data_IF_738828974696
#
_entry.id   IF_738828974696
#
_cell.length_a   1.000
_cell.length_b   1.000
_cell.length_c   1.000
_cell.angle_alpha   90.00
_cell.angle_beta   90.00
_cell.angle_gamma   90.00
#
_symmetry.space_group_name_H-M   'P 1'
#
loop_
_entity.id
_entity.type
_entity.pdbx_description
1 polymer ?
#
# COMPACT_ATOMS: atom_id res chain seq x y z
N UNK A 1 -4.44 -17.01 -12.53
CA UNK A 1 -4.76 -16.89 -11.03
C UNK A 1 -3.69 -15.94 -10.18
N UNK A 2 -2.32 -15.62 -10.77
CA UNK A 2 -1.25 -14.79 -9.97
C UNK A 2 -1.95 -13.60 -10.12
N UNK A 3 -2.46 -12.56 -10.80
CA UNK A 3 -2.62 -11.17 -11.60
C UNK A 3 -4.52 -11.35 -10.44
N UNK A 4 -5.11 -12.60 -9.97
CA UNK A 4 -6.15 -12.50 -9.37
C UNK A 4 -5.72 -11.81 -7.75
N UNK A 5 -4.66 -12.90 -7.25
CA UNK A 5 -4.46 -12.81 -5.81
C UNK A 5 -3.57 -11.47 -5.58
N UNK A 6 -2.92 -10.80 -6.55
CA UNK A 6 -2.27 -9.63 -6.69
C UNK A 6 -3.56 -8.30 -6.45
N UNK A 7 -4.20 -8.36 -7.53
CA UNK A 7 -5.12 -8.20 -7.60
C UNK A 7 -6.31 -7.78 -6.33
N UNK A 8 -6.44 -9.00 -5.43
CA UNK A 8 -7.27 -9.01 -4.49
C UNK A 8 -6.22 -8.22 -3.03
N UNK A 9 -5.46 -8.46 -3.35
CA UNK A 9 -3.73 -7.84 -2.51
C UNK A 9 -4.23 -6.52 -2.14
N UNK A 10 -4.03 -6.14 -3.81
CA UNK A 10 -4.36 -4.40 -3.97
C UNK A 10 -5.34 -3.92 -3.54
N UNK A 11 -6.46 -4.17 -3.47
CA UNK A 11 -7.80 -3.89 -3.23
C UNK A 11 -7.54 -4.09 -1.36
N UNK A 12 -6.72 -4.56 -1.12
CA UNK A 12 -6.67 -4.89 0.24
C UNK A 12 -5.33 -3.39 1.20
N UNK A 13 -4.30 -3.30 -0.25
CA UNK A 13 -3.67 -2.49 0.15
C UNK A 13 -4.26 -1.12 0.09
N UNK A 14 -5.21 -0.64 -0.84
CA UNK A 14 -5.98 0.55 -0.87
C UNK A 14 -6.95 0.81 0.42
N UNK A 15 -7.32 -0.33 0.57
CA UNK A 15 -8.59 0.03 1.24
C UNK A 15 -7.20 0.09 3.33
N UNK A 16 -6.58 -0.19 3.35
CA UNK A 16 -5.97 0.11 4.71
C UNK A 16 -5.33 1.35 4.62
N UNK A 17 -4.43 1.84 3.30
CA UNK A 17 -4.12 3.08 3.05
C UNK A 17 -4.87 4.22 2.79
N UNK A 18 -6.05 4.07 2.74
CA UNK A 18 -7.29 4.88 2.94
C UNK A 18 -7.33 5.12 4.35
N UNK A 19 -7.96 3.89 4.94
CA UNK A 19 -7.55 4.05 6.59
C UNK A 19 -7.00 4.48 7.17
N UNK A 20 -5.59 4.45 6.77
CA UNK A 20 -4.22 5.40 7.28
C UNK A 20 -4.42 6.96 7.07
N UNK A 21 -4.56 7.01 5.72
CA UNK A 21 -4.50 8.65 5.76
C UNK A 21 -5.60 9.32 6.24
N UNK A 22 -7.38 8.63 6.26
CA UNK A 22 -8.11 8.99 7.30
C UNK A 22 -7.76 9.37 8.96
N UNK A 23 -7.19 8.19 9.69
CA UNK A 23 -6.68 8.49 10.54
C UNK A 23 -6.38 9.39 11.20
N UNK A 24 -6.22 9.94 12.30
CA UNK A 24 -6.01 11.49 12.84
C UNK A 24 -4.50 11.13 13.91
N UNK A 25 -3.96 9.69 13.72
CA UNK A 25 -2.56 9.57 14.29
C UNK A 25 -1.74 10.93 14.38
N UNK A 26 -0.57 11.19 15.12
CA UNK A 26 0.51 12.55 14.90
C UNK A 26 1.33 11.98 14.26
N UNK A 27 1.87 10.30 14.23
CA UNK A 27 2.98 9.78 12.79
C UNK A 27 2.82 9.69 11.63
N UNK A 28 0.88 9.95 11.57
CA UNK A 28 0.68 9.86 10.01
C UNK A 28 0.11 11.42 9.63
N UNK A 29 0.24 12.10 10.55
CA UNK A 29 0.01 13.49 10.39
C UNK A 29 1.46 14.82 10.09
N UNK A 30 2.50 14.14 10.53
CA UNK A 30 3.74 14.19 10.51
C UNK A 30 4.32 13.25 8.60
N UNK A 31 3.71 12.24 8.38
CA UNK A 31 4.37 11.73 7.49
C UNK A 31 3.35 11.90 6.37
N UNK A 32 2.14 12.44 6.20
CA UNK A 32 1.20 13.11 5.49
C UNK A 32 2.02 14.69 5.22
N UNK A 33 2.67 15.60 6.04
CA UNK A 33 2.67 16.63 5.99
C UNK A 33 4.18 16.89 4.87
N UNK A 34 5.16 15.43 5.03
CA UNK A 34 6.14 15.43 4.56
C UNK A 34 5.83 14.72 2.63
N UNK A 35 5.25 13.56 2.82
CA UNK A 35 4.46 12.81 1.69
C UNK A 35 3.70 14.18 0.71
N UNK A 36 2.84 15.07 1.60
CA UNK A 36 1.66 16.22 0.47
C UNK A 36 2.70 17.48 0.08
N UNK A 37 3.66 17.72 0.67
CA UNK A 37 4.87 18.67 -0.12
C UNK A 37 5.61 18.22 -0.90
N UNK A 38 5.61 16.55 -1.37
CA UNK A 38 6.57 16.40 -2.19
C UNK A 38 5.55 15.90 -3.58
N UNK A 39 4.21 14.94 -3.10
CA UNK A 39 3.97 14.22 -4.30
C UNK A 39 2.35 14.77 -4.36
N UNK A 40 1.98 15.61 -3.32
CA UNK A 40 0.77 16.57 -3.17
C UNK A 40 -0.36 15.27 -2.91
N UNK A 41 -1.54 15.77 -2.21
CA UNK A 41 -2.79 14.90 -2.00
C UNK A 41 -2.61 13.51 -2.32
N UNK A 42 -2.82 13.66 -2.96
CA UNK A 42 -3.13 12.05 -3.52
C UNK A 42 -1.56 10.99 -4.29
N UNK A 43 -0.76 11.49 -4.33
CA UNK A 43 0.84 11.39 -4.60
C UNK A 43 0.71 9.68 -3.79
N UNK A 44 0.22 9.45 -3.06
CA UNK A 44 0.70 7.97 -2.07
C UNK A 44 -0.53 7.02 -3.02
N UNK A 45 -1.23 7.33 -3.38
CA UNK A 45 -1.96 6.87 -4.17
C UNK A 45 -1.72 6.36 -5.52
N UNK A 46 -1.03 6.94 -5.82
CA UNK A 46 0.02 6.78 -7.45
C UNK A 46 0.72 5.81 -6.98
N UNK A 47 1.60 5.88 -5.71
CA UNK A 47 2.59 5.06 -6.00
C UNK A 47 1.79 4.10 -5.91
N UNK A 48 1.03 3.57 -4.95
CA UNK A 48 0.37 2.13 -4.61
C UNK A 48 -0.44 1.68 -5.91
N UNK A 49 -0.74 2.22 -6.52
CA UNK A 49 -1.05 2.45 -8.36
C UNK A 49 -0.23 1.75 -8.95
N UNK A 50 0.73 2.53 -9.01
CA UNK A 50 2.11 2.41 -9.72
C UNK A 50 3.31 0.90 -9.37
N UNK A 51 2.64 0.77 -7.86
CA UNK A 51 3.33 -0.94 -7.43
C UNK A 51 2.46 -2.06 -8.19
N UNK A 52 0.98 -2.04 -7.34
CA UNK A 52 -0.26 -2.77 -7.89
C UNK A 52 0.05 -2.90 -9.62
N UNK A 53 0.23 -1.99 -10.61
CA UNK A 53 -0.18 -2.55 -12.08
C UNK A 53 1.96 -2.90 -12.32
N UNK A 54 2.61 -2.71 -11.91
CA UNK A 54 3.90 -3.37 -12.04
C UNK A 54 3.99 -4.42 -11.68
N UNK A 55 3.05 -5.12 -10.26
CA UNK A 55 3.07 -6.38 -9.82
C UNK A 55 1.92 -7.22 -11.03
N UNK A 56 1.38 -6.50 -11.58
CA UNK A 56 -0.02 -7.69 -12.55
C UNK A 56 0.81 -7.92 -13.62
N UNK A 57 1.59 -6.78 -14.45
CA UNK A 57 2.43 -6.86 -15.47
C UNK A 57 3.25 -7.90 -15.52
N UNK A 58 4.16 -8.36 -14.76
CA UNK A 58 5.16 -9.25 -14.35
C UNK A 58 3.97 -9.91 -13.92
N UNK A 59 3.07 -10.78 -13.58
CA UNK A 59 2.19 -11.48 -13.15
C UNK A 59 1.71 -11.67 -14.11
N UNK A 60 1.54 -11.25 -15.44
CA UNK A 60 0.79 -11.59 -16.84
C UNK A 60 2.24 -12.53 -17.35
N UNK A 61 3.40 -12.02 -17.36
CA UNK A 61 4.67 -12.40 -17.74
C UNK A 61 5.10 -14.09 -17.04
N UNK A 62 4.14 -13.99 -15.83
CA UNK A 62 4.29 -15.60 -15.28
C UNK A 62 5.05 -15.42 -14.16
N UNK A 63 5.47 -14.32 -14.25
CA UNK A 63 7.02 -14.36 -12.64
C UNK A 63 5.78 -14.49 -11.49
N UNK A 64 6.56 -15.86 -11.33
CA UNK A 64 5.94 -16.05 -9.55
C UNK A 64 6.71 -14.97 -8.65
N UNK A 65 7.92 -14.42 -8.62
CA UNK A 65 8.52 -13.25 -7.64
C UNK A 65 7.57 -12.31 -7.48
N UNK A 66 6.92 -11.78 -8.80
CA UNK A 66 6.01 -10.48 -8.66
C UNK A 66 5.07 -10.58 -7.30
N UNK A 67 4.21 -12.27 -7.69
CA UNK A 67 3.01 -12.54 -5.96
C UNK A 67 3.66 -12.12 -5.13
N UNK A 68 5.02 -13.06 -4.87
CA UNK A 68 5.71 -12.77 -3.54
C UNK A 68 6.22 -11.72 -3.55
N UNK A 69 6.63 -10.85 -3.94
CA UNK A 69 7.11 -8.90 -3.86
C UNK A 69 6.06 -8.61 -3.62
N UNK A 70 4.89 -8.57 -3.72
CA UNK A 70 3.50 -7.95 -3.64
C UNK A 70 3.14 -8.38 -2.20
N UNK A 71 2.37 -9.63 -2.04
CA UNK A 71 2.42 -10.41 -0.91
C UNK A 71 3.23 -9.72 0.13
N UNK A 72 4.48 -10.11 0.44
CA UNK A 72 5.73 -9.23 0.90
C UNK A 72 4.76 -7.82 1.12
N UNK A 73 5.04 -7.27 0.32
CA UNK A 73 4.89 -5.51 0.94
C UNK A 73 3.40 -5.32 1.21
N UNK A 74 1.89 -6.03 0.74
CA UNK A 74 0.72 -6.11 1.43
C UNK A 74 0.80 -6.78 3.21
N UNK A 75 1.59 -7.44 3.23
CA UNK A 75 1.99 -7.69 4.96
C UNK A 75 2.67 -6.87 5.25
N UNK A 76 3.88 -5.72 5.04
CA UNK A 76 4.44 -5.09 5.48
C UNK A 76 2.72 -3.86 5.46
N UNK A 77 2.07 -3.42 4.54
CA UNK A 77 1.17 -2.76 5.08
C UNK A 77 0.24 -2.69 5.97
N UNK A 78 -0.05 -4.35 6.20
CA UNK A 78 -0.97 -4.71 7.04
C UNK A 78 -0.64 -4.23 8.66
N UNK A 79 1.29 -4.17 8.64
CA UNK A 79 1.63 -4.86 10.01
C UNK A 79 1.96 -3.38 10.11
N UNK A 80 2.02 -2.13 9.24
CA UNK A 80 2.13 -0.23 9.37
C UNK A 80 1.14 -0.15 9.99
N UNK A 81 -0.07 -0.57 9.35
CA UNK A 81 -1.80 -0.20 9.37
C UNK A 81 -2.27 -0.91 11.17
N UNK A 82 -1.78 -1.65 11.25
CA UNK A 82 -1.79 -2.36 12.59
C UNK A 82 -0.98 -1.80 13.99
N UNK A 83 0.27 -1.14 13.35
CA UNK A 83 0.65 -0.37 14.63
C UNK A 83 0.02 0.86 14.60
N UNK A 84 -0.38 1.14 13.43
CA UNK A 84 -0.93 2.49 13.62
C UNK A 84 -2.42 2.42 14.26
N UNK A 85 -3.26 1.40 14.30
CA UNK A 85 -4.31 1.70 14.75
C UNK A 85 -4.40 0.71 16.33
N UNK A 86 -3.74 0.15 16.63
CA UNK A 86 -3.20 -0.72 18.00
C UNK A 86 -2.51 0.03 18.69
N UNK A 87 -1.51 0.58 18.45
CA UNK A 87 -0.43 0.92 19.13
C UNK A 87 -0.72 2.61 19.26
N UNK A 88 -1.41 3.12 20.84
CA UNK A 88 -1.57 4.33 20.86
C UNK A 88 -0.05 4.70 20.98
N UNK A 89 0.47 5.56 20.70
CA UNK A 89 1.68 6.42 21.77
C UNK A 89 1.13 6.44 22.76
#
# INVERSE_FOLDING_TARGET
MYIFIIFLCGVGNFAMHKAMLESSHPLMAEARGNFRKILGPHGSYFLEFFMLAAAMIFANMGMLSAVIFYFVYTLANCAAAWVLFFHKP
#
